data_IF_703814965936
#
_entry.id   IF_703814965936
#
_cell.length_a   1.000
_cell.length_b   1.000
_cell.length_c   1.000
_cell.angle_alpha   90.00
_cell.angle_beta   90.00
_cell.angle_gamma   90.00
#
_symmetry.space_group_name_H-M   'P 1'
#
loop_
_entity.id
_entity.type
_entity.pdbx_description
1 polymer ?
#
# COMPACT_ATOMS: atom_id res chain seq x y z
N UNK A 1 -16.31 -13.65 -6.52
CA UNK A 1 -14.95 -13.95 -6.41
C UNK A 1 -14.03 -13.04 -6.27
N UNK A 2 -14.70 -12.45 -4.76
CA UNK A 2 -14.31 -11.36 -3.98
C UNK A 2 -13.76 -11.88 -2.90
N UNK A 3 -14.89 -12.47 -2.20
CA UNK A 3 -14.48 -13.72 -1.18
C UNK A 3 -13.64 -14.41 -1.16
N UNK A 4 -13.05 -15.12 -2.14
CA UNK A 4 -11.94 -15.72 -2.95
C UNK A 4 -10.91 -15.33 -2.60
N UNK A 5 -10.83 -13.51 -2.69
CA UNK A 5 -9.34 -12.73 -3.05
C UNK A 5 -9.03 -12.29 -1.31
N UNK A 6 -9.99 -12.51 -0.64
CA UNK A 6 -9.90 -11.93 0.97
C UNK A 6 -10.00 -13.22 1.77
N UNK A 7 -10.14 -14.32 1.81
CA UNK A 7 -10.63 -15.29 2.78
C UNK A 7 -11.39 -14.99 3.55
N UNK A 8 -10.79 -15.46 4.60
CA UNK A 8 -11.27 -15.35 6.11
C UNK A 8 -10.46 -14.22 7.26
N UNK A 9 -9.16 -14.41 6.62
CA UNK A 9 -9.04 -13.48 7.87
C UNK A 9 -7.66 -12.83 6.70
N UNK A 10 -7.01 -11.57 7.07
CA UNK A 10 -6.36 -10.69 5.98
C UNK A 10 -5.09 -11.58 5.68
N UNK A 11 -4.65 -12.67 6.53
CA UNK A 11 -3.40 -13.02 5.94
C UNK A 11 -4.20 -14.26 5.36
N UNK A 12 -4.67 -14.66 4.33
CA UNK A 12 -5.59 -15.82 3.49
C UNK A 12 -5.85 -14.67 2.13
N UNK A 13 -5.52 -13.41 2.91
CA UNK A 13 -5.83 -12.27 1.22
C UNK A 13 -4.56 -12.53 0.33
N UNK A 14 -5.29 -12.60 -1.21
CA UNK A 14 -4.20 -13.05 -2.07
C UNK A 14 -2.89 -11.87 -2.30
N UNK A 15 -3.43 -10.64 -1.90
CA UNK A 15 -2.39 -9.42 -2.08
C UNK A 15 -1.25 -9.70 -0.67
N UNK A 16 -1.42 -10.98 0.65
CA UNK A 16 -0.97 -11.04 1.74
C UNK A 16 0.04 -12.38 1.01
N UNK A 17 -1.13 -13.28 0.47
CA UNK A 17 0.16 -15.00 -0.16
C UNK A 17 0.84 -14.28 -1.12
N UNK A 18 0.78 -13.57 -1.48
CA UNK A 18 1.94 -12.89 -2.90
C UNK A 18 3.01 -12.41 -2.39
N UNK A 19 2.77 -11.46 -1.36
CA UNK A 19 4.10 -10.54 -1.15
C UNK A 19 4.44 -11.88 0.15
N UNK A 20 4.08 -12.99 0.77
CA UNK A 20 4.78 -13.87 1.83
C UNK A 20 5.70 -15.15 0.36
N UNK A 21 5.37 -14.84 -0.49
CA UNK A 21 5.81 -16.14 -1.70
C UNK A 21 7.16 -16.48 -1.97
N UNK A 22 8.12 -15.21 -1.26
CA UNK A 22 9.63 -15.07 -1.86
C UNK A 22 9.72 -14.75 -3.32
N UNK A 23 8.97 -15.23 -4.47
CA UNK A 23 8.51 -14.31 -5.58
C UNK A 23 8.57 -13.07 -5.93
N UNK A 24 7.66 -12.87 -4.77
CA UNK A 24 6.87 -11.11 -5.45
C UNK A 24 8.77 -9.88 -5.07
N UNK A 25 9.24 -9.39 -5.39
CA UNK A 25 10.32 -8.48 -5.36
C UNK A 25 10.11 -6.95 -5.22
N UNK A 26 8.94 -6.68 -5.09
CA UNK A 26 8.32 -5.38 -4.63
C UNK A 26 6.90 -5.21 -5.09
N UNK A 27 6.16 -3.81 -4.21
CA UNK A 27 5.16 -3.52 -4.64
C UNK A 27 4.83 -2.04 -5.49
N UNK A 28 4.36 -1.95 -6.24
CA UNK A 28 3.84 -0.55 -6.35
C UNK A 28 2.05 -0.33 -6.00
N UNK A 29 2.16 1.22 -5.50
CA UNK A 29 0.97 1.49 -5.21
C UNK A 29 0.64 2.66 -6.40
N UNK A 30 -0.19 2.82 -6.75
CA UNK A 30 -0.46 3.45 -8.38
C UNK A 30 -1.51 5.26 -7.29
N UNK A 31 -0.82 6.22 -6.92
CA UNK A 31 -1.63 7.68 -6.38
C UNK A 31 -2.56 8.20 -7.40
N UNK A 32 -3.25 8.62 -7.22
CA UNK A 32 -4.14 9.48 -7.90
C UNK A 32 -3.37 11.03 -7.55
N UNK A 33 -3.85 12.55 -8.30
CA UNK A 33 -3.34 13.40 -7.43
C UNK A 33 -3.92 13.69 -5.85
N UNK A 34 -4.36 13.26 -5.54
CA UNK A 34 -4.93 13.34 -3.77
C UNK A 34 -4.50 12.29 -3.17
N UNK A 35 -3.55 11.32 -3.33
CA UNK A 35 -3.39 10.71 -2.81
C UNK A 35 -4.28 9.30 -2.22
N UNK A 36 -5.40 9.28 -2.71
CA UNK A 36 -6.65 8.21 -2.14
C UNK A 36 -6.94 7.35 -1.56
N UNK A 37 -5.75 6.46 -2.31
CA UNK A 37 -5.10 5.13 -1.44
C UNK A 37 -4.48 5.39 -0.59
N UNK A 38 -3.92 6.42 0.50
CA UNK A 38 -3.49 6.52 1.44
C UNK A 38 -4.62 7.14 2.66
N UNK A 39 -5.89 7.36 1.92
CA UNK A 39 -6.86 6.91 3.30
C UNK A 39 -7.98 6.07 3.35
N UNK A 40 -7.08 4.53 2.90
CA UNK A 40 -7.98 3.65 2.54
C UNK A 40 -7.64 2.16 3.49
N UNK A 41 -8.30 1.77 4.24
CA UNK A 41 -7.83 0.65 5.14
C UNK A 41 -7.07 -0.09 4.87
N UNK A 42 -7.27 -0.84 3.79
CA UNK A 42 -6.39 -1.95 2.69
C UNK A 42 -5.25 -1.27 2.12
N UNK A 43 -5.44 -0.25 1.70
CA UNK A 43 -4.23 0.01 0.94
C UNK A 43 -2.87 0.78 2.23
N UNK A 44 -3.88 1.29 3.32
CA UNK A 44 -2.53 1.64 4.28
C UNK A 44 -2.52 0.24 4.91
N UNK A 45 -2.96 -0.65 5.07
CA UNK A 45 -2.59 -2.02 5.44
C UNK A 45 -1.42 -2.79 4.95
N UNK A 46 -2.31 -3.12 3.30
CA UNK A 46 -0.94 -3.56 2.70
C UNK A 46 0.14 -2.76 2.27
N UNK A 47 0.57 -1.26 2.73
CA UNK A 47 1.51 -0.52 2.95
C UNK A 47 2.17 -0.73 3.81
N UNK A 48 1.82 -1.43 4.77
CA UNK A 48 2.38 -1.50 6.12
C UNK A 48 3.33 -3.15 6.21
N UNK A 49 2.24 -4.07 5.20
CA UNK A 49 2.74 -5.34 5.31
C UNK A 49 3.84 -5.00 4.55
N UNK A 50 4.36 -4.25 3.17
CA UNK A 50 4.88 -3.96 2.46
C UNK A 50 6.05 -3.50 3.17
N UNK A 51 6.34 -2.45 3.87
CA UNK A 51 7.26 -1.93 5.01
C UNK A 51 7.98 -3.16 6.14
N UNK A 52 7.36 -3.79 6.48
CA UNK A 52 7.24 -4.70 7.69
C UNK A 52 8.23 -5.68 6.48
N UNK A 53 7.96 -6.06 5.40
CA UNK A 53 8.78 -7.31 4.50
C UNK A 53 10.46 -6.25 4.30
N UNK A 54 10.16 -5.19 3.58
CA UNK A 54 11.56 -4.35 3.12
C UNK A 54 12.37 -4.67 4.50
N UNK A 55 11.98 -4.44 6.22
CA UNK A 55 12.78 -4.67 7.01
C UNK A 55 13.08 -5.74 6.65
N UNK A 56 12.72 -7.15 7.21
CA UNK A 56 13.31 -8.58 7.33
C UNK A 56 13.68 -9.25 6.26
N UNK A 57 13.63 -8.62 4.53
CA UNK A 57 14.78 -9.11 3.16
C UNK A 57 14.55 -8.15 2.71
N UNK A 58 16.23 -7.97 2.69
CA UNK A 58 17.07 -7.41 1.91
C UNK A 58 16.93 -7.39 0.23
N UNK A 59 16.65 -8.74 -0.25
CA UNK A 59 16.02 -9.16 -1.78
C UNK A 59 15.11 -8.13 -2.34
N UNK A 60 13.92 -7.57 -1.19
CA UNK A 60 12.36 -7.12 -1.63
C UNK A 60 13.26 -5.60 -1.78
N UNK A 61 12.97 -5.25 -3.20
CA UNK A 61 12.93 -3.81 -3.44
C UNK A 61 11.58 -2.66 -2.96
N UNK A 62 11.03 -3.24 -2.09
CA UNK A 62 10.00 -2.18 -1.38
C UNK A 62 8.77 -1.69 -1.97
N UNK A 63 8.77 -0.39 -1.21
CA UNK A 63 7.72 -0.06 -2.44
C UNK A 63 7.72 1.12 -3.14
N UNK A 64 6.90 1.36 -4.09
CA UNK A 64 7.27 1.57 -5.60
C UNK A 64 6.13 3.22 -5.61
N UNK A 65 5.88 4.05 -5.34
CA UNK A 65 4.98 5.05 -5.35
C UNK A 65 5.07 5.69 -6.68
N UNK A 66 4.01 5.31 -7.28
CA UNK A 66 3.75 5.19 -8.84
C UNK A 66 2.58 6.53 -8.95
N UNK A 67 2.94 7.11 -10.02
CA UNK A 67 2.01 8.61 -10.36
C UNK A 67 1.87 8.46 -11.79
N UNK A 68 0.82 9.38 -12.83
CA UNK A 68 0.84 9.62 -13.98
C UNK A 68 2.81 10.29 -14.33
N UNK A 69 3.17 10.96 -13.49
CA UNK A 69 4.35 11.68 -13.73
C UNK A 69 5.97 10.36 -13.66
N UNK A 70 5.36 9.36 -13.67
CA UNK A 70 6.83 8.31 -13.35
C UNK A 70 6.29 7.76 -11.82
N UNK A 71 7.39 7.28 -11.22
CA UNK A 71 7.86 6.80 -10.05
C UNK A 71 8.35 8.16 -9.25
N UNK A 72 7.83 8.30 -7.79
CA UNK A 72 8.22 9.28 -6.77
C UNK A 72 9.72 8.81 -6.54
N UNK A 73 9.39 7.25 -5.61
CA UNK A 73 10.96 7.32 -5.22
C UNK A 73 12.27 6.71 -5.57
N UNK A 74 11.99 6.56 -6.95
CA UNK A 74 12.97 6.06 -7.97
C UNK A 74 13.43 7.63 -8.63
N UNK A 75 13.03 9.22 -8.04
CA UNK A 75 13.62 10.28 -8.46
C UNK A 75 13.16 10.61 -9.44
N UNK A 76 12.26 10.25 -10.62
CA UNK A 76 11.61 10.45 -11.86
C UNK A 76 9.77 11.44 -11.77
N UNK A 77 10.02 11.55 -10.39
CA UNK A 77 8.46 12.51 -10.23
C UNK A 77 8.52 13.83 -9.68
N UNK A 78 7.54 14.24 -9.91
CA UNK A 78 7.41 16.05 -9.22
C UNK A 78 7.91 16.21 -8.03
N UNK A 79 8.29 17.26 -7.38
CA UNK A 79 8.81 17.47 -6.10
C UNK A 79 7.49 17.93 -5.39
N UNK A 80 6.62 18.53 -5.75
CA UNK A 80 5.63 18.63 -5.39
C UNK A 80 4.14 17.61 -4.89
N UNK A 81 4.25 16.80 -5.97
CA UNK A 81 3.67 15.28 -5.56
C UNK A 81 4.06 14.43 -4.64
N UNK A 82 5.84 14.34 -4.82
CA UNK A 82 6.41 13.71 -3.69
C UNK A 82 6.27 14.64 -2.35
N UNK A 83 6.33 16.29 -2.06
CA UNK A 83 5.92 16.94 -1.13
C UNK A 83 4.30 16.57 -0.41
N UNK A 84 3.22 16.97 -1.02
CA UNK A 84 1.78 15.94 -0.42
C UNK A 84 1.40 15.03 -0.41
N UNK A 85 2.48 13.92 -0.77
CA UNK A 85 2.83 12.39 -0.36
C UNK A 85 3.01 12.58 1.18
N UNK A 86 4.40 12.85 0.86
CA UNK A 86 5.32 13.15 2.64
C UNK A 86 4.00 13.81 3.73
N UNK A 87 3.43 14.87 3.11
CA UNK A 87 2.63 15.00 3.93
C UNK A 87 1.57 14.21 4.81
N UNK A 88 0.91 13.25 3.08
CA UNK A 88 -0.50 12.61 3.61
C UNK A 88 0.12 11.10 5.06
N UNK A 89 1.34 11.14 4.42
CA UNK A 89 2.21 9.80 5.35
C UNK A 89 2.44 10.21 6.70
N UNK A 90 2.83 11.63 7.11
CA UNK A 90 3.47 11.79 7.87
C UNK A 90 1.54 12.17 9.20
N UNK A 91 0.37 12.25 8.37
CA UNK A 91 -0.73 12.41 9.19
C UNK A 91 -1.38 10.62 8.44
N UNK A 92 -1.08 9.51 7.79
CA UNK A 92 -1.53 8.45 8.30
C UNK A 92 -2.21 8.43 9.32
N UNK A 93 -3.42 7.99 9.69
CA UNK A 93 -4.41 7.50 10.61
C UNK A 93 -4.92 6.32 10.10
N UNK A 94 -4.52 5.17 10.52
CA UNK A 94 -5.33 4.12 10.43
C UNK A 94 -6.58 3.62 10.84
N UNK A 95 -6.97 4.34 12.22
CA UNK A 95 -7.73 3.94 12.68
C UNK A 95 -8.96 4.69 12.43
N UNK A 96 -9.16 5.65 11.37
CA UNK A 96 -10.02 6.41 10.89
C UNK A 96 -9.97 6.07 9.24
N UNK A 97 -9.17 5.33 9.07
CA UNK A 97 -9.03 5.18 7.31
C UNK A 97 -10.62 4.52 6.92
N UNK A 98 -10.77 5.23 5.73
CA UNK A 98 -11.70 4.92 5.07
C UNK A 98 -11.66 3.42 4.60
N UNK A 99 -13.73 2.87 4.49
CA UNK A 99 -13.44 1.56 3.58
C UNK A 99 -15.15 1.73 3.38
N UNK A 100 -15.75 1.33 1.88
CA UNK A 100 -16.53 1.55 2.01
C UNK A 100 -17.73 0.04 2.15
N UNK A 101 -16.90 -0.83 2.80
CA UNK A 101 -18.06 -1.50 3.61
C UNK A 101 -17.38 -1.68 5.13
N UNK A 102 -18.18 -1.71 5.87
CA UNK A 102 -17.90 -2.28 7.53
C UNK A 102 -17.10 -2.92 7.59
N UNK A 103 -17.23 -4.11 7.07
CA UNK A 103 -16.96 -5.76 6.99
C UNK A 103 -15.22 -5.67 7.23
N UNK A 104 -14.99 -4.45 6.04
CA UNK A 104 -13.94 -4.44 5.20
C UNK A 104 -12.80 -3.72 6.27
N UNK A 105 -13.10 -2.59 7.11
CA UNK A 105 -13.00 -1.95 8.38
C UNK A 105 -12.75 -2.88 9.76
N UNK A 106 -13.31 -4.00 9.49
CA UNK A 106 -13.54 -4.47 10.47
C UNK A 106 -12.50 -5.92 10.93
N UNK A 107 -12.02 -6.35 9.50
CA UNK A 107 -11.14 -7.23 9.44
C UNK A 107 -9.26 -6.51 10.05
#
# INVERSE_FOLDING_TARGET
KIDEELGQTWQESSFYIALQSGLCRGTCMVLDDKAKPLTRSWCIFELLQTVKLQERDQRFHGLFLCTSGGVLNAGNGSAEVAMALAERLATLDLANAEATSQKDRAM
#
